data_IF_011205976352
#
_entry.id   IF_011205976352
#
_cell.length_a   1.000
_cell.length_b   1.000
_cell.length_c   1.000
_cell.angle_alpha   90.00
_cell.angle_beta   90.00
_cell.angle_gamma   90.00
#
_symmetry.space_group_name_H-M   'P 1'
#
loop_
_entity.id
_entity.type
_entity.pdbx_description
1 polymer ?
#
# COMPACT_ATOMS: atom_id res chain seq x y z
N UNK A 1 15.23 -9.56 20.48
CA UNK A 1 15.44 -8.80 20.56
C UNK A 1 16.24 -7.63 19.05
N UNK A 2 17.44 -8.28 19.07
CA UNK A 2 18.50 -8.07 18.58
C UNK A 2 17.50 -7.39 16.76
N UNK A 3 16.59 -8.14 16.11
CA UNK A 3 16.23 -7.80 14.95
C UNK A 3 15.49 -6.39 15.33
N UNK A 4 14.62 -6.47 16.08
CA UNK A 4 13.38 -5.04 16.46
C UNK A 4 14.60 -3.83 16.50
N UNK A 5 15.80 -4.10 17.28
CA UNK A 5 17.26 -3.08 17.07
C UNK A 5 17.73 -2.75 15.85
N UNK A 6 17.47 -3.47 14.66
CA UNK A 6 18.03 -3.51 13.48
C UNK A 6 17.35 -2.89 12.53
N UNK A 7 15.64 -2.35 12.93
CA UNK A 7 14.68 -2.42 12.02
C UNK A 7 15.22 -1.21 10.77
N UNK A 8 16.15 -0.55 10.83
CA UNK A 8 16.30 0.66 9.93
C UNK A 8 17.13 -0.11 8.74
N UNK A 9 17.79 -1.42 9.26
CA UNK A 9 18.42 -2.26 8.10
C UNK A 9 17.36 -2.28 7.23
N UNK A 10 15.89 -2.45 7.17
CA UNK A 10 15.11 -2.71 6.26
C UNK A 10 14.32 -1.63 5.75
N UNK A 11 15.03 -0.26 5.68
CA UNK A 11 14.34 0.72 4.93
C UNK A 11 13.70 0.89 4.06
N UNK A 12 12.85 1.51 3.08
CA UNK A 12 12.71 1.42 1.69
C UNK A 12 13.30 2.34 0.75
N UNK A 13 14.21 1.73 0.05
CA UNK A 13 15.16 2.61 -1.20
C UNK A 13 14.96 3.62 -1.10
N UNK A 14 15.85 4.61 -1.37
CA UNK A 14 15.82 5.93 -2.12
C UNK A 14 15.51 5.61 -3.82
N UNK A 15 14.77 6.43 -4.28
CA UNK A 15 14.26 6.81 -5.19
C UNK A 15 15.32 6.38 -6.13
N UNK A 16 16.27 6.69 -6.28
CA UNK A 16 17.67 6.80 -6.91
C UNK A 16 18.47 5.88 -7.03
N UNK A 17 17.66 4.63 -6.17
CA UNK A 17 18.27 3.05 -6.12
C UNK A 17 17.39 2.18 -6.68
N UNK A 18 16.35 3.02 -7.34
CA UNK A 18 15.46 1.97 -8.40
C UNK A 18 16.30 2.05 -9.95
N UNK A 19 16.41 1.05 -10.71
CA UNK A 19 17.17 0.46 -12.06
C UNK A 19 16.70 2.20 -13.04
N UNK A 20 17.57 2.91 -13.52
CA UNK A 20 17.60 3.73 -14.80
C UNK A 20 16.83 2.91 -15.81
N UNK A 21 17.17 1.17 -15.99
CA UNK A 21 16.72 1.06 -17.10
C UNK A 21 15.86 0.12 -17.15
N UNK A 22 14.96 -0.12 -18.31
CA UNK A 22 13.83 -1.22 -18.03
C UNK A 22 13.95 -2.66 -17.56
N UNK A 23 13.05 -3.30 -16.61
CA UNK A 23 13.52 -4.53 -16.33
C UNK A 23 12.93 -5.49 -17.38
N UNK A 24 13.41 -6.40 -17.02
CA UNK A 24 12.27 -8.37 -17.27
C UNK A 24 11.56 -8.65 -16.18
N UNK A 25 10.62 -9.76 -16.49
CA UNK A 25 9.75 -9.81 -15.45
C UNK A 25 10.58 -11.00 -13.70
N UNK A 26 11.56 -11.43 -14.50
CA UNK A 26 12.05 -12.20 -13.38
C UNK A 26 13.53 -11.31 -12.67
N UNK A 27 13.99 -9.91 -13.53
CA UNK A 27 14.56 -8.83 -12.90
C UNK A 27 14.26 -8.23 -11.96
N UNK A 28 12.38 -8.02 -12.06
CA UNK A 28 11.62 -7.17 -11.34
C UNK A 28 11.54 -8.13 -10.08
N UNK A 29 11.35 -9.36 -9.70
CA UNK A 29 10.71 -9.93 -9.25
C UNK A 29 12.37 -10.12 -8.13
N UNK A 30 13.44 -10.58 -8.60
CA UNK A 30 14.12 -10.28 -7.98
C UNK A 30 15.01 -8.96 -7.55
N UNK A 31 15.03 -7.99 -7.90
CA UNK A 31 14.96 -6.64 -7.74
C UNK A 31 13.60 -6.71 -6.30
N UNK A 32 12.71 -6.76 -6.29
CA UNK A 32 11.97 -6.42 -5.89
C UNK A 32 11.41 -6.87 -3.85
N UNK A 33 11.58 -8.60 -4.27
CA UNK A 33 12.42 -9.25 -3.31
C UNK A 33 13.34 -9.21 -2.27
N UNK A 34 14.36 -8.30 -2.86
CA UNK A 34 15.46 -7.87 -1.88
C UNK A 34 14.78 -6.91 -1.02
N UNK A 35 13.76 -5.98 -1.56
CA UNK A 35 12.74 -5.05 -0.62
C UNK A 35 12.22 -5.34 -0.19
N UNK A 36 11.68 -6.13 -0.27
CA UNK A 36 10.51 -6.92 0.64
C UNK A 36 10.83 -7.78 1.62
N UNK A 37 12.58 -7.79 2.33
CA UNK A 37 12.67 -8.58 3.20
C UNK A 37 12.10 -8.86 4.63
N UNK A 38 11.61 -7.30 5.18
CA UNK A 38 10.74 -7.01 5.89
C UNK A 38 9.74 -7.92 6.33
N UNK A 39 8.96 -7.73 5.39
CA UNK A 39 7.23 -7.77 5.24
C UNK A 39 7.55 -9.76 4.61
N UNK A 40 8.57 -10.28 5.00
CA UNK A 40 8.58 -11.98 4.65
C UNK A 40 8.14 -13.14 5.85
N UNK A 41 7.10 -13.24 6.57
CA UNK A 41 7.11 -13.89 7.64
C UNK A 41 7.58 -15.18 7.48
N UNK A 42 7.30 -16.30 6.63
CA UNK A 42 7.28 -17.19 5.93
C UNK A 42 8.27 -17.46 4.92
N UNK A 43 8.53 -18.57 4.08
CA UNK A 43 9.48 -19.15 2.90
C UNK A 43 8.73 -18.63 1.87
N UNK A 44 7.24 -18.29 1.79
CA UNK A 44 6.43 -18.31 0.59
C UNK A 44 7.30 -16.87 -0.28
N UNK A 45 7.30 -16.79 -1.75
CA UNK A 45 7.30 -15.76 -2.62
C UNK A 45 6.47 -14.78 -1.98
N UNK A 46 6.88 -13.48 -1.67
CA UNK A 46 6.07 -12.17 -1.59
C UNK A 46 5.61 -11.93 -2.82
N UNK A 47 6.28 -11.77 -3.90
CA UNK A 47 5.84 -11.42 -4.85
C UNK A 47 6.32 -12.60 -6.21
N UNK A 48 5.02 -13.02 -7.11
CA UNK A 48 5.39 -14.26 -8.53
C UNK A 48 4.96 -13.22 -9.64
N UNK A 49 5.56 -13.73 -10.45
CA UNK A 49 5.13 -13.08 -12.15
C UNK A 49 3.51 -13.54 -12.31
N UNK A 50 3.14 -14.82 -11.79
CA UNK A 50 1.48 -15.14 -11.84
C UNK A 50 0.88 -13.50 -10.92
N UNK A 51 1.30 -12.94 -10.25
CA UNK A 51 0.48 -12.40 -9.24
C UNK A 51 0.78 -10.62 -10.14
N UNK A 52 1.89 -10.43 -10.30
CA UNK A 52 2.18 -9.13 -11.77
C UNK A 52 1.03 -9.44 -12.80
N UNK A 53 1.15 -10.61 -13.09
CA UNK A 53 0.21 -10.37 -14.12
C UNK A 53 -1.54 -10.77 -13.95
N UNK A 54 -1.69 -11.00 -12.73
CA UNK A 54 -3.26 -10.53 -12.59
C UNK A 54 -3.09 -9.32 -11.56
N UNK A 55 -2.36 -8.61 -11.50
CA UNK A 55 -2.57 -7.19 -11.08
C UNK A 55 -2.31 -5.84 -12.55
N UNK A 56 -1.94 -6.18 -13.30
CA UNK A 56 -1.96 -5.91 -14.89
C UNK A 56 -3.83 -6.50 -15.30
N UNK A 57 -3.96 -7.39 -15.44
CA UNK A 57 -5.47 -8.00 -15.61
C UNK A 57 -6.36 -7.31 -14.90
N UNK A 58 -6.21 -6.58 -13.61
CA UNK A 58 -7.28 -6.38 -12.67
C UNK A 58 -6.96 -4.53 -12.77
N UNK A 59 -6.14 -4.49 -14.05
CA UNK A 59 -5.85 -2.77 -14.17
C UNK A 59 -5.64 -1.91 -12.51
N UNK A 60 -5.01 -2.95 -12.05
CA UNK A 60 -4.20 -1.98 -10.83
C UNK A 60 -2.74 -2.30 -11.57
N UNK A 61 -2.10 -2.55 -12.35
CA UNK A 61 -0.57 -2.29 -12.62
C UNK A 61 -1.17 -2.19 -14.41
N UNK A 62 0.04 -1.03 -14.82
CA UNK A 62 0.32 -0.87 -15.95
C UNK A 62 0.55 -1.44 -16.80
N UNK A 63 -0.04 -2.34 -17.91
CA UNK A 63 0.91 -2.45 -19.01
C UNK A 63 2.30 -2.72 -19.07
N UNK A 64 3.08 -3.85 -19.17
CA UNK A 64 4.74 -3.70 -19.51
C UNK A 64 4.85 -3.46 -20.95
N UNK A 65 5.80 -2.28 -21.55
CA UNK A 65 5.87 -2.08 -22.83
C UNK A 65 7.44 -2.73 -22.99
N UNK A 66 7.01 -3.60 -24.76
CA UNK A 66 7.54 -4.99 -25.03
C UNK A 66 8.32 -5.79 -24.11
N UNK A 67 7.30 -6.15 -23.05
CA UNK A 67 7.65 -7.11 -21.65
C UNK A 67 8.37 -6.47 -20.74
N UNK A 68 9.08 -5.36 -20.65
CA UNK A 68 9.81 -4.50 -20.19
C UNK A 68 8.74 -3.42 -18.97
N UNK A 69 9.70 -3.75 -18.10
CA UNK A 69 9.08 -2.42 -16.35
C UNK A 69 9.39 -1.42 -16.30
N UNK A 70 9.20 -0.67 -16.21
CA UNK A 70 10.11 0.85 -15.82
C UNK A 70 9.93 0.68 -14.76
N UNK A 71 10.72 2.55 -14.26
CA UNK A 71 10.70 2.70 -12.30
C UNK A 71 9.26 2.37 -11.49
N UNK A 72 8.54 3.40 -12.50
CA UNK A 72 7.11 3.61 -11.64
C UNK A 72 6.30 2.09 -11.90
N UNK A 73 6.46 1.14 -12.89
CA UNK A 73 6.23 0.12 -12.28
C UNK A 73 6.68 -0.74 -11.46
N UNK A 74 7.43 -0.74 -10.70
CA UNK A 74 8.49 -1.19 -9.81
C UNK A 74 8.11 -0.63 -8.37
N UNK A 75 7.88 0.77 -8.78
CA UNK A 75 7.75 1.59 -7.33
C UNK A 75 6.49 1.02 -6.74
N UNK A 76 5.18 1.06 -7.89
CA UNK A 76 3.80 0.57 -7.74
C UNK A 76 3.82 -0.58 -7.16
N UNK A 77 4.17 -1.70 -8.08
CA UNK A 77 4.52 -3.14 -7.21
C UNK A 77 5.10 -2.79 -6.02
N UNK A 78 5.90 -2.40 -5.44
CA UNK A 78 6.27 -2.74 -4.43
C UNK A 78 5.15 -2.24 -2.88
N UNK A 79 5.03 -0.49 -3.55
CA UNK A 79 3.71 -0.39 -2.73
C UNK A 79 2.63 -1.22 -2.75
N UNK A 80 2.03 -1.99 -3.34
CA UNK A 80 1.09 -3.05 -3.67
C UNK A 80 1.46 -4.12 -2.82
N UNK A 81 2.84 -4.47 -2.72
CA UNK A 81 3.14 -5.63 -1.47
C UNK A 81 3.24 -5.37 -0.61
N UNK A 82 3.35 -4.13 0.01
CA UNK A 82 3.14 -3.44 1.63
C UNK A 82 2.18 -3.70 1.71
N UNK A 83 0.89 -3.53 1.24
CA UNK A 83 -0.35 -3.18 1.73
C UNK A 83 -1.54 -4.54 1.16
N UNK A 84 -1.40 -5.31 0.48
CA UNK A 84 -1.96 -6.85 -0.17
C UNK A 84 -2.61 -7.46 0.79
N UNK A 85 -1.82 -7.80 1.93
CA UNK A 85 -2.18 -8.21 2.90
C UNK A 85 -2.98 -7.82 4.33
N UNK A 86 -2.99 -6.45 3.65
CA UNK A 86 -4.33 -5.55 4.61
C UNK A 86 -5.44 -4.99 3.99
N UNK A 87 -5.36 -5.01 2.66
CA UNK A 87 -5.96 -4.27 1.84
C UNK A 87 -6.44 -5.22 0.97
N UNK A 88 -7.87 -5.31 -0.18
CA UNK A 88 -8.38 -5.72 -0.92
C UNK A 88 -7.98 -5.40 -2.18
N UNK A 89 -7.65 -6.18 -3.54
CA UNK A 89 -6.99 -5.28 -4.71
C UNK A 89 -8.03 -4.27 -5.10
N UNK A 90 -8.83 -4.41 -4.93
CA UNK A 90 -10.06 -3.42 -5.48
C UNK A 90 -10.06 -2.12 -4.26
N UNK A 91 -9.78 -2.23 -3.53
CA UNK A 91 -9.46 -1.35 -2.54
C UNK A 91 -8.18 -0.60 -3.00
N UNK A 92 -6.76 -1.34 -3.02
CA UNK A 92 -5.74 -0.67 -3.46
C UNK A 92 -5.89 -0.15 -5.45
N UNK A 93 -6.57 -0.31 -6.12
CA UNK A 93 -7.25 -0.29 -7.18
C UNK A 93 -7.78 0.95 -6.77
N UNK A 94 -8.66 1.35 -5.95
CA UNK A 94 -9.16 2.40 -5.60
C UNK A 94 -8.46 3.57 -4.87
N UNK A 95 -7.55 3.49 -4.31
CA UNK A 95 -6.36 4.36 -3.58
C UNK A 95 -5.80 4.64 -4.77
N UNK A 96 -5.15 3.92 -5.87
CA UNK A 96 -4.05 4.15 -6.83
C UNK A 96 -4.86 5.13 -8.24
N UNK A 97 -6.04 4.69 -8.04
CA UNK A 97 -6.83 5.73 -9.42
C UNK A 97 -7.01 7.16 -8.99
N UNK A 98 -6.70 7.45 -7.39
CA UNK A 98 -6.54 9.06 -7.02
C UNK A 98 -5.53 9.36 -6.69
N UNK A 99 -4.16 8.46 -6.55
CA UNK A 99 -2.94 9.11 -6.05
C UNK A 99 -1.50 8.60 -6.75
N UNK A 100 -2.09 7.88 -8.11
CA UNK A 100 -0.88 7.36 -8.97
C UNK A 100 -1.61 7.25 -10.19
N UNK A 101 -1.81 8.50 -10.66
CA UNK A 101 -2.57 8.63 -12.13
C UNK A 101 -1.30 8.87 -13.40
N UNK A 102 -0.07 8.72 -12.74
CA UNK A 102 1.02 9.17 -13.92
C UNK A 102 2.46 8.62 -13.16
N UNK A 103 3.09 8.52 -14.00
CA UNK A 103 4.43 8.50 -13.89
C UNK A 103 5.38 9.22 -12.52
N UNK A 104 4.79 10.70 -12.96
CA UNK A 104 4.88 11.73 -11.90
C UNK A 104 4.60 11.36 -10.37
N UNK A 105 3.07 11.64 -10.15
CA UNK A 105 2.33 10.96 -9.02
C UNK A 105 3.09 9.89 -8.36
N UNK A 106 2.97 8.67 -9.30
CA UNK A 106 3.90 7.70 -8.86
C UNK A 106 5.17 7.73 -8.29
N UNK A 107 5.87 8.50 -8.53
CA UNK A 107 7.28 9.05 -7.72
C UNK A 107 6.67 9.84 -6.66
N UNK A 108 5.55 10.88 -6.44
CA UNK A 108 5.52 11.93 -5.09
C UNK A 108 4.98 10.53 -4.21
N UNK A 109 4.06 9.80 -4.83
CA UNK A 109 3.90 8.68 -3.88
C UNK A 109 4.38 7.91 -3.08
N UNK A 110 5.43 7.24 -3.77
CA UNK A 110 6.75 6.52 -3.34
C UNK A 110 7.38 7.82 -1.80
N UNK A 111 7.55 8.96 -2.45
CA UNK A 111 8.17 9.75 -1.45
C UNK A 111 7.93 9.74 -0.21
N UNK A 112 6.12 9.66 -0.25
CA UNK A 112 5.19 9.95 0.88
C UNK A 112 5.28 8.80 1.52
N UNK A 113 5.23 7.64 1.05
CA UNK A 113 5.61 6.26 1.57
C UNK A 113 6.54 5.87 2.35
N UNK A 114 7.72 6.41 1.42
CA UNK A 114 9.05 6.11 2.27
C UNK A 114 9.27 7.38 3.36
N UNK A 115 8.78 8.24 3.65
CA UNK A 115 8.91 9.00 4.55
C UNK A 115 8.25 8.67 5.64
N UNK A 116 7.04 8.68 5.45
CA UNK A 116 5.57 7.40 6.31
C UNK A 116 6.45 6.06 7.28
N UNK A 117 7.06 5.33 5.83
CA UNK A 117 7.46 4.18 6.11
C UNK A 117 8.78 4.38 7.42
N UNK A 118 9.43 5.31 7.27
CA UNK A 118 10.81 5.60 7.99
C UNK A 118 10.58 5.92 9.42
N UNK A 119 9.71 7.11 9.52
CA UNK A 119 8.69 7.73 10.50
C UNK A 119 8.13 6.35 11.53
N UNK A 120 7.30 5.25 10.98
CA UNK A 120 6.96 4.40 11.74
C UNK A 120 7.63 3.30 12.37
N UNK A 121 8.77 3.33 11.25
CA UNK A 121 9.80 2.05 11.88
C UNK A 121 10.38 2.80 13.23
N UNK A 122 10.75 3.79 13.51
CA UNK A 122 11.49 5.02 15.06
C UNK A 122 10.19 4.70 15.77
N UNK A 123 8.91 5.10 15.18
CA UNK A 123 7.76 5.16 16.26
C UNK A 123 7.83 3.32 16.84
N UNK A 124 7.69 2.51 16.12
CA UNK A 124 8.32 1.20 16.30
C UNK A 124 9.26 0.68 17.83
N UNK A 125 10.72 0.62 16.97
CA UNK A 125 11.46 0.78 17.43
C UNK A 125 11.85 1.29 19.15
N UNK A 126 11.35 2.66 19.03
CA UNK A 126 11.34 3.50 20.34
C UNK A 126 9.96 2.91 21.51
N UNK A 127 9.00 2.49 21.04
CA UNK A 127 7.69 1.86 21.63
C UNK A 127 8.10 0.52 22.10
N UNK A 128 8.20 -0.24 21.49
CA UNK A 128 8.37 -1.61 21.82
C UNK A 128 9.71 -2.17 22.24
N UNK A 129 10.98 -1.10 21.61
CA UNK A 129 11.65 -1.86 22.83
C UNK A 129 11.57 -1.61 24.14
N UNK A 130 11.39 -0.21 24.34
CA UNK A 130 10.62 -0.10 26.00
C UNK A 130 9.99 -1.17 27.01
N UNK A 131 8.86 -1.34 25.79
CA UNK A 131 7.71 -2.28 26.54
C UNK A 131 8.19 -3.57 26.88
N UNK A 132 9.09 -3.93 25.77
CA UNK A 132 10.14 -5.25 25.67
C UNK A 132 10.66 -5.61 26.84
N UNK A 133 11.88 -4.65 26.95
CA UNK A 133 12.33 -4.43 28.45
C UNK A 133 12.19 -4.64 29.79
N UNK A 134 11.14 -3.73 29.64
CA UNK A 134 10.43 -3.55 30.89
C UNK A 134 9.66 -5.02 31.45
N UNK A 135 9.14 -6.00 30.14
CA UNK A 135 8.55 -7.13 30.78
C UNK A 135 10.18 -7.93 30.95
N UNK A 136 11.40 -7.36 30.65
CA UNK A 136 12.88 -8.37 31.05
C UNK A 136 13.38 -7.80 32.40
N UNK A 137 12.93 -6.84 32.48
CA UNK A 137 13.77 -6.06 33.74
C UNK A 137 12.60 -6.38 34.73
N UNK A 138 11.30 -6.58 34.92
CA UNK A 138 10.20 -6.78 35.93
C UNK A 138 10.08 -8.30 36.24
N UNK A 139 10.44 -9.13 35.53
CA UNK A 139 10.03 -10.68 35.95
C UNK A 139 11.68 -11.60 35.81
N UNK A 140 12.70 -11.32 36.28
CA UNK A 140 14.45 -11.73 36.10
C UNK A 140 13.80 -13.36 36.75
N UNK A 141 13.01 -13.75 37.19
CA UNK A 141 13.17 -15.30 37.86
C UNK A 141 12.04 -16.37 37.36
N UNK A 142 11.20 -16.18 36.21
CA UNK A 142 10.47 -16.70 35.79
C UNK A 142 10.64 -17.11 34.36
N UNK A 143 10.87 -17.98 33.50
CA UNK A 143 11.08 -17.65 32.70
C UNK A 143 9.37 -18.32 31.41
N UNK A 144 8.54 -18.82 32.47
CA UNK A 144 7.37 -18.77 32.03
C UNK A 144 6.55 -17.69 32.21
N UNK A 145 6.42 -16.81 32.92
CA UNK A 145 5.75 -15.22 33.41
C UNK A 145 6.74 -14.32 32.25
N UNK A 146 7.56 -14.72 32.01
CA UNK A 146 8.86 -13.64 30.63
C UNK A 146 7.57 -14.46 29.38
N UNK A 147 7.71 -15.23 29.39
CA UNK A 147 6.75 -16.01 27.93
C UNK A 147 5.32 -15.33 27.95
N UNK A 148 4.50 -15.52 29.20
CA UNK A 148 3.16 -15.12 28.68
C UNK A 148 3.35 -13.47 28.64
N UNK A 149 3.80 -12.45 29.25
CA UNK A 149 3.91 -11.04 29.57
C UNK A 149 4.24 -10.88 27.16
N UNK A 150 5.17 -11.66 27.18
CA UNK A 150 5.47 -11.35 25.71
C UNK A 150 4.73 -11.67 24.99
N UNK A 151 3.73 -12.89 25.12
CA UNK A 151 2.56 -13.61 24.44
C UNK A 151 1.72 -12.48 24.51
N UNK A 152 1.29 -12.06 25.62
CA UNK A 152 0.06 -11.03 26.03
C UNK A 152 0.79 -10.08 24.63
N UNK A 153 1.66 -8.95 25.17
CA UNK A 153 2.28 -8.13 24.08
C UNK A 153 1.95 -8.35 22.55
N UNK A 154 2.14 -9.71 22.00
CA UNK A 154 2.19 -9.92 20.73
C UNK A 154 0.16 -9.85 20.37
N UNK A 155 -0.28 -10.63 20.67
CA UNK A 155 -1.66 -10.55 21.12
C UNK A 155 -2.39 -8.72 21.15
N UNK A 156 -1.84 -8.12 21.83
CA UNK A 156 -2.10 -6.77 21.99
C UNK A 156 -2.22 -5.87 20.85
N UNK A 157 -0.42 -6.17 20.22
CA UNK A 157 -0.16 -5.87 19.00
C UNK A 157 -0.98 -6.10 17.41
N UNK A 158 -1.23 -7.26 17.46
CA UNK A 158 -2.30 -8.22 16.80
C UNK A 158 -4.06 -7.88 16.70
N UNK A 159 -4.48 -7.03 18.25
CA UNK A 159 -5.74 -6.62 18.41
C UNK A 159 -5.20 -4.96 17.61
N UNK A 160 -4.59 -4.34 17.98
CA UNK A 160 -4.15 -2.92 17.32
C UNK A 160 -4.32 -2.92 15.62
N UNK A 161 -3.13 -3.90 15.36
CA UNK A 161 -3.33 -3.93 13.80
C UNK A 161 -4.92 -4.26 13.61
N UNK A 162 -5.89 -5.50 13.88
CA UNK A 162 -7.06 -5.47 13.18
C UNK A 162 -7.68 -4.10 13.08
N UNK A 163 -7.62 -2.93 14.38
CA UNK A 163 -8.52 -1.96 14.48
C UNK A 163 -7.89 -1.39 13.62
N UNK A 164 -6.62 -0.78 12.85
CA UNK A 164 -6.13 -0.01 11.96
C UNK A 164 -6.71 -0.28 10.79
N UNK A 165 -6.51 -1.97 10.52
CA UNK A 165 -7.16 -1.87 9.10
C UNK A 165 -8.43 -1.79 9.09
N UNK A 166 -9.48 -2.28 9.65
CA UNK A 166 -11.01 -1.59 10.33
C UNK A 166 -11.24 -0.28 9.74
N UNK A 167 -10.06 0.79 10.39
CA UNK A 167 -10.09 2.28 10.10
C UNK A 167 -9.99 2.60 8.78
N UNK A 168 -9.00 1.88 8.56
CA UNK A 168 -8.55 1.91 6.90
C UNK A 168 -9.60 2.07 5.98
N UNK A 169 -10.04 0.69 6.42
CA UNK A 169 -11.25 0.36 5.26
C UNK A 169 -12.69 0.82 5.53
N UNK A 170 -12.86 1.28 6.42
CA UNK A 170 -13.92 2.52 6.46
C UNK A 170 -13.66 3.95 5.83
N UNK A 171 -12.47 4.25 5.67
CA UNK A 171 -12.35 5.41 5.05
C UNK A 171 -12.51 5.40 3.94
N UNK A 172 -11.75 3.98 3.28
CA UNK A 172 -11.41 3.77 1.90
C UNK A 172 -13.41 4.10 1.46
N UNK A 173 -14.16 3.44 2.02
CA UNK A 173 -15.65 2.80 1.93
C UNK A 173 -16.62 4.24 1.95
N UNK A 174 -15.95 5.09 2.92
CA UNK A 174 -16.53 6.60 3.12
C UNK A 174 -16.15 7.46 1.57
N UNK A 175 -14.41 6.99 1.15
CA UNK A 175 -14.09 8.11 0.37
C UNK A 175 -15.42 7.46 -1.18
N UNK A 176 -15.13 6.04 -1.44
CA UNK A 176 -16.38 5.43 -2.26
C UNK A 176 -17.50 6.18 -2.58
N UNK A 177 -17.92 6.53 -1.43
CA UNK A 177 -19.13 6.77 -1.36
C UNK A 177 -19.29 8.15 -1.65
N UNK A 178 -18.68 9.06 -1.51
CA UNK A 178 -18.12 10.20 -1.61
C UNK A 178 -18.03 10.36 -3.34
N UNK A 179 -17.46 9.55 -4.10
CA UNK A 179 -17.06 9.63 -5.43
C UNK A 179 -18.44 9.35 -6.23
N UNK A 180 -18.86 8.07 -6.04
CA UNK A 180 -20.20 7.83 -6.32
C UNK A 180 -21.44 8.86 -6.34
N UNK A 181 -21.21 9.75 -5.26
CA UNK A 181 -22.42 10.88 -5.45
C UNK A 181 -21.92 12.21 -6.13
N UNK A 182 -20.36 12.22 -6.46
CA UNK A 182 -20.17 13.15 -7.26
C UNK A 182 -20.23 12.96 -9.16
N UNK A 183 -20.00 11.63 -9.08
CA UNK A 183 -20.46 10.96 -10.43
C UNK A 183 -22.10 11.16 -10.68
N UNK A 184 -22.68 11.06 -9.83
CA UNK A 184 -24.09 11.01 -10.20
C UNK A 184 -24.54 12.45 -10.50
N UNK A 185 -23.81 13.21 -9.53
CA UNK A 185 -24.36 15.23 -9.85
C UNK A 185 -23.71 15.56 -10.80
N UNK A 186 -22.11 14.92 -11.43
CA UNK A 186 -22.10 15.12 -12.98
C UNK A 186 -22.86 14.59 -14.03
N UNK A 187 -23.53 13.48 -14.03
CA UNK A 187 -24.56 12.70 -15.16
C UNK A 187 -25.69 13.36 -15.19
N UNK A 188 -26.16 13.86 -14.23
CA UNK A 188 -27.72 14.81 -13.63
C UNK A 188 -26.93 16.15 -14.69
N UNK A 189 -26.18 16.91 -14.34
CA UNK A 189 -25.60 18.37 -14.82
C UNK A 189 -25.65 17.87 -16.70
N UNK A 190 -25.38 16.95 -16.76
CA UNK A 190 -24.75 16.79 -18.01
C UNK A 190 -26.12 15.95 -19.08
N UNK A 191 -27.43 15.99 -18.46
CA UNK A 191 -28.56 15.42 -19.07
C UNK A 191 -29.59 16.85 -19.21
N UNK A 192 -29.29 17.20 -18.14
CA UNK A 192 -29.95 18.62 -18.37
C UNK A 192 -29.43 19.50 -19.34
N UNK A 193 -27.64 19.72 -19.35
CA UNK A 193 -27.27 20.35 -20.70
C UNK A 193 -27.88 20.05 -21.89
N UNK A 194 -27.76 18.88 -22.12
CA UNK A 194 -28.61 17.91 -23.30
C UNK A 194 -30.22 18.05 -23.83
N UNK A 195 -30.46 18.00 -22.87
CA UNK A 195 -32.09 18.80 -22.60
C UNK A 195 -32.26 20.31 -23.22
N UNK A 196 -31.33 20.90 -22.40
CA UNK A 196 -31.54 22.42 -22.71
C UNK A 196 -30.93 22.93 -24.19
N UNK A 197 -30.03 21.78 -24.51
CA UNK A 197 -29.42 21.79 -26.23
C UNK A 197 -30.72 21.41 -26.85
N UNK A 198 -31.68 20.68 -26.99
CA UNK A 198 -32.73 19.96 -27.74
C UNK A 198 -33.81 20.62 -27.39
N UNK A 199 -33.86 21.31 -26.50
CA UNK A 199 -35.58 22.63 -26.30
C UNK A 199 -35.02 23.68 -27.33
N UNK A 200 -33.89 24.08 -27.25
CA UNK A 200 -33.61 25.57 -27.84
C UNK A 200 -33.60 25.21 -29.31
N UNK A 201 -33.30 23.40 -30.01
CA UNK A 201 -33.18 23.30 -31.81
C UNK A 201 -34.66 22.99 -31.82
N UNK A 202 -35.59 23.09 -31.05
CA UNK A 202 -36.93 22.72 -31.50
C UNK A 202 -37.73 23.91 -31.33
N UNK A 203 -37.46 24.89 -30.45
CA UNK A 203 -37.83 26.32 -30.67
C UNK A 203 -37.29 27.03 -31.47
N UNK A 204 -36.07 26.36 -32.86
CA UNK A 204 -36.01 27.73 -33.46
C UNK A 204 -36.20 26.75 -34.99
N UNK A 205 -37.30 25.51 -35.04
CA UNK A 205 -37.74 24.71 -35.97
C UNK A 205 -39.26 25.11 -36.06
N UNK A 206 -39.84 26.22 -35.44
CA UNK A 206 -41.03 26.84 -35.51
C UNK A 206 -40.85 28.08 -35.78
#
# INVERSE_FOLDING_TARGET
>A
ISWLQNLDDYALPDYSYFPSIDLYMDQVITFLEKQLQLIKIDDNPILTSSMVNNYVKADLLEPPEAKKYKTHHLINLLSICYVKQILSISDIKFIFSYLVKDETQSKKFYQILQHTYQNKIKDIQNDYLKKINQINLYNSTNDEQIAANLLQLAYDLSLEAEFKKIVAAKIISLTKNYDNKLDDKKSLKEIKKEQKKENKKNEKKE
#
